data_IF_347312495435
#
_entry.id   IF_347312495435
#
_cell.length_a   1.000
_cell.length_b   1.000
_cell.length_c   1.000
_cell.angle_alpha   90.00
_cell.angle_beta   90.00
_cell.angle_gamma   90.00
#
_symmetry.space_group_name_H-M   'P 1'
#
loop_
_entity.id
_entity.type
_entity.pdbx_description
1 polymer ?
#
# COMPACT_ATOMS: atom_id res chain seq x y z
N UNK A 1 -20.51 -4.08 -3.46
CA UNK A 1 -19.55 -3.38 -3.77
C UNK A 1 -18.55 -4.36 -3.38
N UNK A 2 -18.01 -4.80 -4.37
CA UNK A 2 -16.92 -5.62 -4.68
C UNK A 2 -15.80 -5.18 -3.76
N UNK A 3 -15.20 -6.03 -2.91
CA UNK A 3 -14.31 -6.17 -1.91
C UNK A 3 -13.16 -6.35 -2.19
N UNK A 4 -11.86 -6.00 -2.19
CA UNK A 4 -10.51 -6.40 -2.71
C UNK A 4 -9.33 -6.33 -1.75
N UNK A 5 -8.63 -7.11 -2.00
CA UNK A 5 -7.14 -7.55 -1.20
C UNK A 5 -6.33 -7.14 -2.25
N UNK A 6 -4.99 -6.71 -1.52
CA UNK A 6 -3.55 -6.39 -2.72
C UNK A 6 -2.58 -6.29 -1.55
N UNK A 7 -1.28 -6.60 -1.97
CA UNK A 7 -0.37 -6.81 -0.96
C UNK A 7 0.95 -6.98 -1.91
N UNK A 8 1.90 -6.40 -1.69
CA UNK A 8 3.23 -6.32 -2.11
C UNK A 8 3.85 -7.84 -2.19
N UNK A 9 3.17 -8.58 -1.85
CA UNK A 9 3.24 -10.10 -1.83
C UNK A 9 2.92 -11.14 -2.74
N UNK A 10 1.83 -10.45 -3.87
CA UNK A 10 1.45 -10.52 -4.82
C UNK A 10 1.67 -10.83 -6.67
N UNK A 11 2.94 -9.85 -5.87
CA UNK A 11 4.18 -10.14 -7.12
C UNK A 11 5.27 -9.45 -7.09
N UNK A 12 6.67 -10.06 -8.30
CA UNK A 12 7.63 -9.41 -8.15
C UNK A 12 8.60 -9.44 -7.00
N UNK A 13 9.98 -8.99 -7.01
CA UNK A 13 11.13 -9.29 -6.10
C UNK A 13 10.82 -8.00 -4.97
N UNK A 14 10.84 -8.75 -4.00
CA UNK A 14 10.59 -8.08 -2.97
C UNK A 14 11.98 -6.76 -2.59
N UNK A 15 11.34 -5.89 -2.65
CA UNK A 15 12.51 -4.58 -2.09
C UNK A 15 12.58 -4.45 -0.66
N UNK A 16 14.30 -4.40 -0.31
CA UNK A 16 14.52 -4.26 0.97
C UNK A 16 14.31 -2.85 1.38
N UNK A 17 13.94 -2.93 2.56
CA UNK A 17 13.37 -1.14 2.94
C UNK A 17 15.14 -0.31 3.29
N UNK A 18 15.14 0.51 3.17
CA UNK A 18 16.18 1.94 3.01
C UNK A 18 16.14 2.48 4.26
N UNK A 19 16.95 3.52 4.68
CA UNK A 19 17.00 4.82 5.67
C UNK A 19 16.13 6.02 4.91
N UNK A 20 15.65 5.85 3.34
CA UNK A 20 14.95 6.71 3.05
C UNK A 20 13.58 5.79 2.53
N UNK A 21 12.16 6.42 2.41
CA UNK A 21 10.95 5.67 1.83
C UNK A 21 10.85 4.70 1.01
N UNK A 22 10.47 3.29 0.84
CA UNK A 22 10.38 2.75 0.39
C UNK A 22 8.93 2.42 -0.03
N UNK A 23 8.52 2.77 -1.45
CA UNK A 23 6.82 2.15 -1.43
C UNK A 23 6.90 0.53 -2.12
N UNK A 24 6.00 -0.17 -0.30
CA UNK A 24 6.01 -1.42 -0.69
C UNK A 24 4.80 -1.91 -2.08
N UNK A 25 3.57 -0.99 -1.34
CA UNK A 25 2.36 -1.44 -2.60
C UNK A 25 1.56 -0.09 -2.58
N UNK A 26 1.44 0.33 -3.76
CA UNK A 26 0.41 1.46 -4.42
C UNK A 26 -0.61 1.09 -4.51
N UNK A 27 -1.62 1.57 -4.26
CA UNK A 27 -3.38 1.44 -4.91
C UNK A 27 -3.68 2.66 -5.54
N UNK A 28 -3.68 2.42 -6.62
CA UNK A 28 -3.91 3.58 -7.75
C UNK A 28 -5.09 3.81 -8.53
N UNK A 29 -5.79 4.24 -8.93
CA UNK A 29 -7.20 4.88 -10.26
C UNK A 29 -6.20 4.62 -11.70
N UNK A 30 -6.80 3.34 -11.90
CA UNK A 30 -6.41 3.14 -13.42
C UNK A 30 -6.31 4.56 -14.36
N UNK A 31 -5.51 3.99 -15.39
CA UNK A 31 -5.93 5.52 -16.35
C UNK A 31 -6.69 5.76 -16.90
N UNK A 32 -7.68 6.76 -17.09
CA UNK A 32 -8.29 7.25 -18.52
C UNK A 32 -9.93 6.49 -18.24
N UNK A 33 -9.81 5.03 -18.76
CA UNK A 33 -11.15 4.13 -19.07
C UNK A 33 -11.99 3.71 -17.68
N UNK A 34 -11.34 4.18 -16.33
CA UNK A 34 -12.50 3.51 -15.35
C UNK A 34 -12.16 4.12 -14.54
N UNK A 35 -12.43 5.38 -13.87
CA UNK A 35 -11.94 6.24 -12.75
C UNK A 35 -12.80 5.53 -11.94
N UNK A 36 -12.30 4.96 -10.53
CA UNK A 36 -13.06 4.74 -9.31
C UNK A 36 -12.63 5.47 -7.90
N UNK A 37 -13.72 5.52 -7.61
CA UNK A 37 -12.92 6.13 -5.68
C UNK A 37 -12.99 4.79 -4.97
N UNK A 38 -11.70 3.89 -4.96
CA UNK A 38 -11.70 2.67 -3.84
C UNK A 38 -11.56 3.51 -2.61
N UNK A 39 -11.93 3.04 -1.68
CA UNK A 39 -11.82 3.16 0.12
C UNK A 39 -11.08 2.30 0.37
N UNK A 40 -10.32 2.33 0.88
CA UNK A 40 -9.15 1.30 1.95
C UNK A 40 -9.98 1.34 3.55
N UNK A 41 -10.22 0.26 3.51
CA UNK A 41 -10.89 0.23 5.11
C UNK A 41 -10.04 -1.09 5.71
N UNK A 42 -9.04 -1.74 5.40
CA UNK A 42 -7.91 -2.49 6.17
C UNK A 42 -6.73 -2.35 5.40
N UNK A 43 -5.96 -2.25 6.71
CA UNK A 43 -3.85 -2.43 6.21
C UNK A 43 -3.66 -3.03 7.45
N UNK A 44 -2.96 -3.75 7.35
CA UNK A 44 -2.08 -4.75 7.71
C UNK A 44 -0.33 -4.50 7.22
N UNK A 45 0.14 -3.80 8.67
CA UNK A 45 1.75 -3.73 8.51
C UNK A 45 2.21 -4.61 9.04
N UNK A 46 3.49 -5.36 8.43
CA UNK A 46 4.13 -6.38 9.00
C UNK A 46 5.71 -6.00 8.34
N UNK A 47 6.66 -7.36 8.97
CA UNK A 47 8.12 -7.08 8.39
C UNK A 47 8.32 -8.88 8.53
N UNK A 48 9.38 -8.89 7.28
CA UNK A 48 9.37 -10.26 6.87
C UNK A 48 11.63 -10.47 7.21
N UNK A 49 11.60 -10.88 8.67
CA UNK A 49 13.26 -11.74 8.58
C UNK A 49 13.58 -11.76 9.78
N UNK A 50 14.68 -12.53 10.22
CA UNK A 50 15.16 -12.62 11.53
C UNK A 50 14.33 -12.03 12.84
N UNK A 51 14.22 -11.66 13.60
CA UNK A 51 13.90 -11.01 14.72
C UNK A 51 15.38 -10.39 15.49
N UNK A 52 14.83 -8.58 15.65
CA UNK A 52 15.77 -7.65 15.79
C UNK A 52 14.86 -7.09 16.63
N UNK A 53 15.81 -5.94 17.24
CA UNK A 53 14.89 -5.06 17.90
C UNK A 53 15.34 -3.63 17.44
N UNK A 54 14.71 -3.53 16.09
CA UNK A 54 14.71 -2.40 15.25
C UNK A 54 13.57 -1.45 14.88
N UNK A 55 13.43 -0.27 15.14
CA UNK A 55 11.99 0.43 14.91
C UNK A 55 12.31 0.27 12.96
N UNK A 56 10.88 0.15 12.55
CA UNK A 56 10.57 0.30 11.26
C UNK A 56 9.25 1.59 11.37
N UNK A 57 9.13 2.43 10.12
CA UNK A 57 8.44 3.65 10.29
C UNK A 57 7.76 3.61 8.99
N UNK A 58 6.37 3.02 9.23
CA UNK A 58 5.40 2.72 7.99
C UNK A 58 4.50 4.47 8.23
N UNK A 59 4.14 4.51 6.32
CA UNK A 59 3.24 5.71 6.37
C UNK A 59 2.35 5.28 4.99
N UNK A 60 1.55 5.67 4.85
CA UNK A 60 -0.20 5.91 4.20
C UNK A 60 -0.31 7.61 3.71
N UNK A 61 0.85 7.85 2.66
CA UNK A 61 1.07 8.46 1.46
C UNK A 61 0.17 9.20 0.49
N UNK A 62 -0.35 10.18 0.01
CA UNK A 62 -1.27 10.18 -1.10
C UNK A 62 0.01 10.64 -2.68
N UNK A 63 -0.70 10.10 -3.37
CA UNK A 63 0.42 10.37 -4.55
C UNK A 63 -0.46 10.55 -5.69
N UNK A 64 0.34 11.29 -6.69
CA UNK A 64 -0.38 12.01 -7.96
C UNK A 64 0.37 11.31 -9.32
N UNK A 65 1.18 10.29 -9.43
CA UNK A 65 1.98 9.43 -10.29
C UNK A 65 2.14 7.99 -9.95
N UNK A 66 1.81 6.92 -10.55
CA UNK A 66 2.52 5.92 -10.21
C UNK A 66 4.15 5.55 -10.48
N UNK A 67 4.48 4.80 -9.10
CA UNK A 67 6.14 4.52 -9.36
C UNK A 67 6.43 3.56 -10.42
N UNK A 68 7.51 2.78 -10.80
CA UNK A 68 8.33 1.49 -11.58
C UNK A 68 8.25 0.45 -10.58
N UNK A 69 7.26 -0.66 -10.92
CA UNK A 69 7.34 -1.92 -9.68
C UNK A 69 6.52 -2.61 -10.28
N UNK A 70 6.29 -4.09 -9.36
CA UNK A 70 5.57 -5.04 -10.35
C UNK A 70 4.03 -5.18 -10.10
N UNK A 71 3.51 -5.11 -11.10
CA UNK A 71 1.96 -4.87 -11.29
C UNK A 71 1.45 -5.78 -10.06
N UNK A 72 0.62 -5.78 -9.25
CA UNK A 72 0.02 -6.65 -8.64
C UNK A 72 -1.97 -6.64 -9.19
N UNK A 73 -2.22 -7.50 -9.63
CA UNK A 73 -3.46 -7.75 -9.07
C UNK A 73 -4.28 -7.77 -8.08
N UNK A 74 -5.36 -7.00 -7.82
CA UNK A 74 -5.78 -7.18 -6.52
C UNK A 74 -7.28 -8.16 -6.91
N UNK A 75 -6.97 -9.32 -6.02
CA UNK A 75 -7.46 -10.18 -5.58
C UNK A 75 -9.04 -10.00 -4.80
N UNK A 76 -10.21 -9.89 -5.51
CA UNK A 76 -11.31 -10.41 -5.03
C UNK A 76 -11.90 -11.11 -3.98
N UNK A 77 -12.34 -10.76 -2.87
CA UNK A 77 -12.46 -11.45 -1.65
C UNK A 77 -13.41 -12.39 -1.45
N UNK A 78 -14.68 -12.04 -2.82
CA UNK A 78 -15.71 -13.16 -2.96
C UNK A 78 -15.44 -13.28 -4.44
N UNK A 79 -14.62 -14.81 -5.16
CA UNK A 79 -14.33 -15.41 -5.98
C UNK A 79 -15.48 -14.86 -7.25
N UNK A 80 -16.34 -14.91 -7.24
CA UNK A 80 -17.55 -14.49 -7.88
C UNK A 80 -17.93 -12.70 -8.21
N UNK A 81 -16.97 -11.98 -7.91
CA UNK A 81 -16.55 -10.57 -8.11
C UNK A 81 -15.64 -10.47 -9.32
N UNK A 82 -15.88 -9.48 -10.16
CA UNK A 82 -15.03 -9.09 -11.10
C UNK A 82 -13.85 -8.69 -10.85
N UNK A 83 -13.19 -8.66 -11.92
CA UNK A 83 -11.58 -7.97 -11.63
C UNK A 83 -11.94 -6.64 -11.08
N UNK A 84 -11.20 -6.38 -9.82
CA UNK A 84 -11.10 -4.76 -10.00
C UNK A 84 -10.50 -3.56 -10.99
N UNK A 85 -11.35 -2.54 -11.01
CA UNK A 85 -10.41 -1.65 -12.01
C UNK A 85 -9.27 -0.98 -11.00
N UNK A 86 -9.20 -0.69 -10.12
CA UNK A 86 -8.40 -0.16 -9.54
C UNK A 86 -7.09 -0.95 -9.58
N UNK A 87 -5.75 0.04 -9.35
CA UNK A 87 -4.26 -0.64 -10.42
C UNK A 87 -3.57 -0.53 -8.41
N UNK A 88 -3.18 -2.19 -8.91
CA UNK A 88 -1.88 -2.30 -7.57
C UNK A 88 -0.72 -2.44 -7.85
N UNK A 89 0.63 -1.76 -7.95
CA UNK A 89 1.97 -1.67 -7.93
C UNK A 89 2.64 -1.87 -6.77
N UNK A 90 3.44 -2.97 -6.91
CA UNK A 90 4.28 -3.54 -5.71
C UNK A 90 5.51 -3.50 -5.60
N UNK A 91 6.05 -3.73 -4.83
CA UNK A 91 7.78 -3.65 -4.68
C UNK A 91 8.22 -2.76 -5.68
N UNK A 92 7.82 -1.22 -5.06
CA UNK A 92 8.52 -0.10 -5.90
C UNK A 92 10.23 0.28 -6.31
N UNK A 93 10.99 0.24 -7.52
CA UNK A 93 12.20 0.53 -7.74
C UNK A 93 12.59 1.75 -7.95
N UNK A 94 11.50 3.06 -8.82
CA UNK A 94 11.14 3.85 -8.56
C UNK A 94 9.82 4.58 -8.07
N UNK A 95 9.94 5.26 -6.82
CA UNK A 95 9.17 5.99 -5.80
C UNK A 95 8.50 6.54 -7.14
N UNK A 96 6.83 6.40 -6.76
CA UNK A 96 6.13 7.33 -7.06
C UNK A 96 6.12 8.86 -6.62
N UNK A 97 5.43 9.80 -7.56
CA UNK A 97 5.41 11.18 -6.76
C UNK A 97 4.61 11.61 -5.88
N UNK A 98 4.94 11.44 -4.78
CA UNK A 98 4.36 11.59 -3.21
C UNK A 98 3.96 12.76 -3.38
N UNK A 99 2.30 13.67 -2.48
CA UNK A 99 2.15 14.79 -2.48
C UNK A 99 3.04 15.07 -1.25
N UNK A 100 3.21 16.65 -1.53
CA UNK A 100 3.77 16.62 -0.21
C UNK A 100 2.81 17.18 1.26
N UNK A 101 3.60 16.70 1.81
CA UNK A 101 2.35 17.02 3.82
C UNK A 101 0.62 16.12 3.41
N UNK A 102 1.39 14.99 3.38
CA UNK A 102 -0.15 14.15 2.30
C UNK A 102 -0.12 13.03 3.30
N UNK A 103 0.67 12.64 4.56
CA UNK A 103 0.72 11.66 5.18
C UNK A 103 -0.74 11.13 6.38
N UNK A 104 -1.20 10.10 5.97
CA UNK A 104 -2.87 9.73 6.15
C UNK A 104 -2.30 8.74 7.61
N UNK A 105 -1.18 8.23 7.38
CA UNK A 105 -1.78 6.95 8.14
C UNK A 105 0.03 6.30 9.03
N UNK A 106 0.80 7.83 9.26
CA UNK A 106 2.18 7.75 10.20
C UNK A 106 2.10 6.37 11.25
N UNK A 107 2.72 5.46 11.44
CA UNK A 107 3.23 4.36 12.54
C UNK A 107 4.36 4.06 12.66
N UNK A 108 5.22 4.31 13.90
CA UNK A 108 6.48 3.84 14.15
C UNK A 108 6.20 2.28 14.87
N UNK A 109 6.99 1.36 14.64
CA UNK A 109 6.40 0.04 15.33
C UNK A 109 7.86 -0.43 15.25
N UNK A 110 8.08 -1.48 16.55
CA UNK A 110 9.56 -2.43 16.81
C UNK A 110 9.12 -3.53 15.25
N UNK A 111 9.92 -4.28 15.02
CA UNK A 111 10.09 -5.71 14.09
C UNK A 111 9.63 -6.66 14.17
N UNK A 112 9.38 -6.66 16.12
CA UNK A 112 8.38 -7.80 16.42
C UNK A 112 6.68 -7.79 16.63
N UNK A 113 6.49 -6.56 16.20
CA UNK A 113 4.90 -5.90 15.97
C UNK A 113 4.33 -6.03 14.59
N UNK A 114 3.33 -6.79 14.94
CA UNK A 114 2.40 -6.42 13.43
C UNK A 114 1.45 -5.20 14.43
N UNK A 115 0.97 -4.14 13.03
CA UNK A 115 0.25 -3.60 13.40
C UNK A 115 -1.30 -3.43 12.22
N UNK A 116 -2.17 -3.93 12.68
CA UNK A 116 -3.37 -3.84 11.73
C UNK A 116 -4.27 -1.95 12.22
N UNK A 117 -4.50 -1.54 10.97
CA UNK A 117 -5.62 -0.17 11.00
C UNK A 117 -6.89 -1.10 10.17
N UNK A 118 -8.40 -0.86 10.97
CA UNK A 118 -9.30 -0.53 10.53
C UNK A 118 -9.78 0.80 11.23
N UNK A 119 -10.53 1.55 9.88
CA UNK A 119 -11.50 2.52 10.44
C UNK A 119 -13.12 2.19 10.84
N UNK A 120 -13.55 3.01 11.69
CA UNK A 120 -14.83 2.85 11.55
C UNK A 120 -15.45 3.24 10.46
N UNK A 121 -16.65 2.07 9.99
CA UNK A 121 -17.25 2.71 8.96
C UNK A 121 -17.64 3.79 8.24
N UNK A 122 -17.45 4.29 7.20
CA UNK A 122 -17.52 5.67 6.14
C UNK A 122 -16.47 6.27 6.55
N UNK A 123 -15.40 6.07 7.63
CA UNK A 123 -14.37 6.58 8.01
C UNK A 123 -12.59 5.92 7.28
N UNK A 124 -12.85 5.39 6.04
CA UNK A 124 -12.19 4.69 5.15
C UNK A 124 -10.90 5.97 4.37
N UNK A 125 -10.29 5.58 4.10
CA UNK A 125 -9.23 5.95 2.95
C UNK A 125 -9.46 6.36 1.69
N UNK A 126 -10.17 7.28 1.37
CA UNK A 126 -10.71 7.35 -0.03
C UNK A 126 -9.63 7.69 -1.34
N UNK A 127 -9.60 7.34 -1.98
CA UNK A 127 -8.93 7.97 -3.32
C UNK A 127 -9.76 8.78 -4.16
N UNK A 128 -9.69 9.61 -4.39
CA UNK A 128 -10.10 10.61 -5.86
C UNK A 128 -10.05 9.81 -6.74
N UNK A 129 -11.32 10.04 -7.63
CA UNK A 129 -11.15 9.47 -9.28
C UNK A 129 -10.32 10.31 -10.05
N UNK A 130 -9.26 10.58 -9.87
CA UNK A 130 -8.57 11.20 -10.74
C UNK A 130 -7.28 10.30 -11.34
N UNK A 131 -7.05 10.22 -12.63
CA UNK A 131 -6.17 9.99 -13.57
C UNK A 131 -5.34 9.39 -12.49
N UNK A 132 -4.21 8.14 -11.98
CA UNK A 132 -2.95 7.84 -11.26
C UNK A 132 -2.76 8.85 -9.64
N UNK A 133 -3.88 8.99 -9.29
CA UNK A 133 -4.53 9.40 -8.07
C UNK A 133 -4.33 8.11 -6.82
N UNK A 134 -3.47 8.47 -6.38
CA UNK A 134 -3.25 7.16 -5.07
C UNK A 134 -2.38 7.26 -4.11
N UNK A 135 -2.51 5.84 -2.87
CA UNK A 135 -1.89 5.91 -1.87
C UNK A 135 -1.02 4.87 -2.05
N UNK A 136 0.36 5.52 -1.61
CA UNK A 136 1.50 4.64 -1.47
C UNK A 136 1.88 4.22 0.17
N UNK A 137 2.06 3.43 0.13
CA UNK A 137 2.22 2.12 1.89
C UNK A 137 3.80 2.24 1.30
N UNK A 138 4.19 3.11 2.26
CA UNK A 138 5.54 2.97 2.41
C UNK A 138 6.49 2.82 4.00
N UNK A 139 7.33 2.15 3.73
CA UNK A 139 8.57 1.68 4.73
C UNK A 139 9.79 1.95 4.81
N UNK A 140 10.64 2.72 5.64
CA UNK A 140 11.72 3.02 6.30
C UNK A 140 12.43 2.37 7.40
N UNK A 141 13.50 2.00 7.78
CA UNK A 141 14.09 1.93 8.62
C UNK A 141 16.03 2.19 8.83
N UNK A 142 16.34 3.04 10.05
CA UNK A 142 17.56 3.06 9.74
C UNK A 142 18.80 1.91 10.18
N UNK A 143 18.29 1.42 10.59
CA UNK A 143 18.61 -0.33 11.13
C UNK A 143 18.05 -1.33 10.98
N UNK A 144 16.79 -1.38 10.29
CA UNK A 144 16.92 -2.90 9.51
C UNK A 144 16.44 -2.64 7.96
N UNK A 145 17.14 -3.82 7.45
CA UNK A 145 17.76 -3.32 6.07
C UNK A 145 16.82 -4.87 5.11
N UNK A 146 15.86 -5.62 5.76
CA UNK A 146 15.15 -6.54 5.15
C UNK A 146 14.03 -5.90 4.70
N UNK A 147 13.08 -7.07 4.42
CA UNK A 147 12.01 -6.81 3.49
C UNK A 147 11.11 -6.59 4.47
N UNK A 148 9.93 -5.92 3.99
CA UNK A 148 8.36 -5.92 4.99
C UNK A 148 7.45 -5.97 3.79
N UNK A 149 6.28 -6.18 4.88
CA UNK A 149 4.91 -6.56 3.94
C UNK A 149 3.96 -5.59 4.19
N UNK A 150 2.92 -5.28 3.52
CA UNK A 150 1.83 -4.60 3.26
C UNK A 150 0.76 -5.05 2.76
N UNK A 151 -0.74 -5.58 3.17
CA UNK A 151 -1.50 -6.12 2.78
C UNK A 151 -3.01 -4.75 2.86
N UNK A 152 -3.46 -4.36 2.18
CA UNK A 152 -4.65 -3.45 1.70
C UNK A 152 -5.85 -3.84 1.47
N UNK A 153 -7.09 -3.85 2.32
CA UNK A 153 -8.39 -4.23 1.51
C UNK A 153 -8.69 -3.10 1.17
N UNK A 154 -10.01 -2.85 0.45
CA UNK A 154 -10.57 -1.84 -0.63
C UNK A 154 -11.80 -2.38 -0.84
N UNK A 155 -12.80 -1.09 -0.86
CA UNK A 155 -14.36 -1.57 -2.02
C UNK A 155 -13.82 -0.50 -2.80
N UNK A 156 -14.54 -1.17 -4.32
CA UNK A 156 -14.79 -0.56 -5.66
C UNK A 156 -16.14 -0.81 -5.91
#
# INVERSE_FOLDING_TARGET
MPDYSASNELAGTKQAIATTHKTLLGISVASAVALRRPRIFDVIFGVEGTPSDQAIVWDASRTTTVGTGSAATPNPLDPADPAALTVATANMTVEPTVTANSNLLPAAVNQRATIRWVPTPGKELVIPATNLAGIAFRAKSAGYVGFANVTAMFNE
#
